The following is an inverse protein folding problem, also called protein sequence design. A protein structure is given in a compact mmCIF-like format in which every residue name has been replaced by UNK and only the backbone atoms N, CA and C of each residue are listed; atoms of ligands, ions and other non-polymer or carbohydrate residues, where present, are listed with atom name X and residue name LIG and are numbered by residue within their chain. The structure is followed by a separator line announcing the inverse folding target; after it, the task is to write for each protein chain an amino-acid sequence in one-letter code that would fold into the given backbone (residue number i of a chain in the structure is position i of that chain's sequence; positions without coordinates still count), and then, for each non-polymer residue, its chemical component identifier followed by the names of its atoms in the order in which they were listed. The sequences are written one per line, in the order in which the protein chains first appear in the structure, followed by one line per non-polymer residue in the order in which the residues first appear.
data_IF_520896544723
#
_entry.id   IF_520896544723
#
_cell.length_a   1.000
_cell.length_b   1.000
_cell.length_c   1.000
_cell.angle_alpha   90.00
_cell.angle_beta   90.00
_cell.angle_gamma   90.00
#
_symmetry.space_group_name_H-M   'P 1'
#
loop_
_entity.id
_entity.type
_entity.pdbx_description
1 polymer ?
#
# COMPACT_ATOMS: atom_id res chain seq x y z
N UNK A 1 -7.53 10.22 -5.88
CA UNK A 1 -6.64 10.41 -5.50
C UNK A 1 -6.02 8.98 -5.02
N UNK A 2 -6.62 8.59 -4.27
CA UNK A 2 -6.16 7.61 -3.02
C UNK A 2 -6.20 6.12 -4.10
N UNK A 3 -7.19 5.60 -4.94
CA UNK A 3 -6.75 4.69 -5.93
C UNK A 3 -5.67 4.99 -6.59
N UNK A 4 -5.20 5.76 -7.46
CA UNK A 4 -4.55 6.18 -8.27
C UNK A 4 -2.78 5.92 -7.40
N UNK A 5 -2.95 5.90 -6.30
CA UNK A 5 -2.03 6.02 -5.04
C UNK A 5 -1.41 4.65 -5.13
N UNK A 6 -2.66 3.72 -4.75
CA UNK A 6 -2.83 2.23 -4.75
C UNK A 6 -2.19 1.64 -5.72
N UNK A 7 -2.38 2.21 -7.02
CA UNK A 7 -2.36 1.43 -8.03
C UNK A 7 -0.46 2.03 -8.42
N UNK A 8 -0.09 3.19 -7.88
CA UNK A 8 1.14 3.68 -8.22
C UNK A 8 1.83 2.82 -6.93
N UNK A 9 1.63 2.40 -5.89
CA UNK A 9 2.15 1.96 -4.99
C UNK A 9 2.50 0.27 -5.07
N UNK A 10 1.42 -0.27 -5.75
CA UNK A 10 1.47 -1.58 -6.34
C UNK A 10 2.41 -1.74 -7.43
N UNK A 11 2.59 -0.69 -8.46
CA UNK A 11 4.10 -0.65 -9.58
C UNK A 11 5.49 -0.36 -8.72
N UNK A 12 5.22 0.34 -7.98
CA UNK A 12 6.24 0.49 -7.20
C UNK A 12 7.09 -0.56 -6.19
N UNK A 13 5.98 -1.54 -5.82
CA UNK A 13 6.44 -2.70 -5.06
C UNK A 13 6.85 -3.79 -5.65
N UNK A 14 6.66 -3.93 -7.00
CA UNK A 14 7.13 -4.95 -8.33
C UNK A 14 8.87 -4.37 -9.28
N UNK A 15 8.70 -2.85 -8.67
CA UNK A 15 10.33 -2.41 -8.29
C UNK A 15 11.25 -2.40 -7.52
N UNK A 16 12.54 -2.83 -7.87
CA UNK A 16 13.91 -3.41 -6.90
C UNK A 16 13.41 -3.95 -5.65
N UNK A 17 12.71 -5.23 -6.08
CA UNK A 17 12.21 -5.82 -4.90
C UNK A 17 11.42 -5.64 -3.91
N UNK A 18 10.83 -4.91 -4.07
CA UNK A 18 9.89 -4.57 -3.12
C UNK A 18 9.92 -2.98 -2.10
N UNK A 19 11.53 -2.39 -2.20
CA UNK A 19 12.11 -1.70 -2.07
C UNK A 19 11.06 -0.06 -2.42
N UNK A 20 10.98 0.59 -1.75
CA UNK A 20 10.46 1.76 -2.62
C UNK A 20 11.23 3.24 -1.72
N UNK A 21 11.97 3.83 -2.39
CA UNK A 21 12.93 4.90 -1.69
C UNK A 21 12.05 6.21 -1.47
N UNK A 22 11.92 6.09 -0.17
CA UNK A 22 11.51 7.65 0.54
C UNK A 22 12.42 8.41 0.73
N UNK A 23 12.81 9.77 0.07
CA UNK A 23 13.59 10.92 0.06
C UNK A 23 13.61 11.06 1.65
N UNK A 24 14.96 11.05 2.76
CA UNK A 24 14.96 11.74 3.79
C UNK A 24 14.68 10.58 4.88
N UNK A 25 14.30 9.46 4.23
CA UNK A 25 13.95 7.85 5.60
C UNK A 25 14.90 7.10 4.76
N UNK A 26 14.81 6.68 3.86
CA UNK A 26 15.61 5.75 3.88
C UNK A 26 14.36 4.76 2.58
N UNK A 27 14.85 3.30 2.51
CA UNK A 27 14.11 2.53 1.38
C UNK A 27 12.67 1.84 2.73
N UNK A 28 11.49 1.86 2.14
CA UNK A 28 10.59 1.23 2.61
C UNK A 28 10.67 -0.20 1.61
N UNK A 29 10.25 -1.13 2.63
CA UNK A 29 9.80 -2.18 1.79
C UNK A 29 8.08 -2.10 1.52
N UNK A 30 8.01 -2.43 0.74
CA UNK A 30 6.36 -2.67 0.51
C UNK A 30 5.93 -3.97 -0.31
N UNK A 31 4.82 -4.80 0.20
CA UNK A 31 4.32 -5.51 -0.55
C UNK A 31 2.74 -5.53 -0.52
N UNK A 32 1.93 -5.98 -1.73
CA UNK A 32 1.12 -6.18 -1.67
C UNK A 32 0.39 -7.69 -1.39
N UNK A 33 -0.09 -7.75 -0.33
CA UNK A 33 -0.60 -9.48 0.08
C UNK A 33 -1.63 -9.66 -0.46
N UNK A 34 -2.45 -11.02 -0.18
CA UNK A 34 -2.88 -11.97 -1.11
C UNK A 34 -4.28 -11.28 -1.50
N UNK A 35 -4.51 -10.28 -1.28
CA UNK A 35 -6.45 -9.68 -1.48
C UNK A 35 -6.04 -8.33 -2.14
N UNK A 36 -6.43 -7.77 -3.24
CA UNK A 36 -6.84 -6.07 -4.06
C UNK A 36 -7.85 -6.40 -4.40
N UNK A 37 -8.50 -5.65 -3.95
CA UNK A 37 -9.91 -5.01 -4.41
C UNK A 37 -9.64 -4.17 -5.73
N UNK A 38 -10.27 -4.33 -7.18
CA UNK A 38 -10.78 -3.45 -8.24
C UNK A 38 -11.92 -2.53 -8.09
N UNK A 39 -12.40 -1.83 -8.68
CA UNK A 39 -13.84 -0.76 -9.11
C UNK A 39 -13.23 -0.14 -10.68
N UNK A 40 -14.78 -0.53 -11.39
CA UNK A 40 -14.85 0.79 -12.86
C UNK A 40 -16.90 0.92 -12.29
N UNK A 41 -16.91 2.58 -12.56
CA UNK A 41 -18.16 2.56 -12.69
C UNK A 41 -18.42 3.24 -11.75
N UNK A 42 -19.52 3.65 -11.26
CA UNK A 42 -20.55 4.12 -10.05
C UNK A 42 -21.75 3.99 -9.93
N UNK A 43 -22.19 4.03 -8.75
CA UNK A 43 -23.42 3.68 -8.44
C UNK A 43 -24.08 2.05 -9.10
N UNK A 44 -24.69 2.02 -9.34
CA UNK A 44 -25.74 0.90 -9.89
C UNK A 44 -24.68 0.14 -10.63
N UNK A 45 -24.15 0.95 -11.83
CA UNK A 45 -23.22 0.23 -12.83
C UNK A 45 -21.67 0.10 -11.96
N UNK A 46 -21.60 -0.21 -11.17
CA UNK A 46 -20.13 -0.50 -9.75
C UNK A 46 -20.06 -1.77 -10.80
N UNK A 47 -18.74 -2.31 -10.94
CA UNK A 47 -18.34 -3.61 -11.51
C UNK A 47 -16.94 -3.72 -10.50
N UNK A 48 -16.89 -4.49 -9.36
CA UNK A 48 -16.03 -4.72 -8.69
C UNK A 48 -15.61 -6.36 -8.82
N UNK A 49 -13.82 -6.41 -8.68
CA UNK A 49 -13.38 -7.41 -8.96
C UNK A 49 -12.62 -7.51 -7.39
N UNK A 50 -12.78 -8.64 -7.05
CA UNK A 50 -12.01 -9.10 -5.45
C UNK A 50 -10.78 -10.18 -6.15
N UNK A 51 -9.52 -9.97 -5.92
CA UNK A 51 -8.37 -10.75 -6.42
C UNK A 51 -8.07 -11.39 -5.10
N UNK A 52 -7.85 -12.93 -4.90
CA UNK A 52 -7.20 -13.41 -3.93
C UNK A 52 -6.51 -14.48 -4.38
N UNK A 53 -5.32 -14.63 -3.77
CA UNK A 53 -3.83 -15.79 -3.56
C UNK A 53 -2.70 -15.23 -3.65
N UNK A 54 -1.43 -16.25 -3.69
CA UNK A 54 -0.33 -15.56 -3.87
C UNK A 54 0.60 -15.07 -5.24
N UNK A 55 -0.35 -15.89 -6.21
CA UNK A 55 0.29 -15.37 -7.51
C UNK A 55 -0.87 -15.55 -8.52
N UNK A 56 -2.15 -15.76 -8.80
CA UNK A 56 -3.09 -15.90 -9.47
C UNK A 56 -3.69 -14.04 -9.45
N UNK A 57 -4.22 -14.08 -8.04
CA UNK A 57 -4.41 -12.72 -7.81
C UNK A 57 -4.30 -11.55 -7.92
N UNK A 58 -2.44 -11.65 -8.45
CA UNK A 58 -1.74 -9.94 -9.04
C UNK A 58 -2.05 -9.84 -10.49
N UNK A 59 -2.31 -11.06 -11.27
CA UNK A 59 -1.94 -11.39 -12.38
C UNK A 59 -3.48 -10.54 -13.08
N UNK A 60 -4.50 -11.39 -12.26
CA UNK A 60 -5.93 -10.93 -12.34
C UNK A 60 -6.39 -9.59 -11.97
N UNK A 61 -5.36 -8.87 -11.20
CA UNK A 61 -5.50 -7.49 -10.89
C UNK A 61 -4.86 -6.57 -12.14
N UNK A 62 -3.81 -7.29 -12.81
CA UNK A 62 -3.10 -5.93 -13.44
C UNK A 62 -4.48 -6.25 -15.06
N UNK A 63 -4.70 -7.26 -15.07
CA UNK A 63 -5.80 -7.56 -16.23
C UNK A 63 -6.92 -6.89 -16.34
N UNK A 64 -7.52 -6.54 -14.88
CA UNK A 64 -8.45 -5.60 -14.31
C UNK A 64 -7.95 -3.71 -14.33
N UNK A 65 -7.04 -3.86 -14.11
CA UNK A 65 -6.08 -1.84 -14.17
C UNK A 65 -6.08 -2.15 -15.92
N UNK A 66 -6.06 -2.91 -16.83
CA UNK A 66 -5.97 -2.50 -17.94
C UNK A 66 -7.33 -2.61 -18.89
N UNK A 67 -8.61 -3.15 -18.03
CA UNK A 67 -9.60 -2.73 -18.71
C UNK A 67 -10.19 -1.47 -17.69
N UNK A 68 -9.40 -0.86 -17.16
CA UNK A 68 -9.53 0.72 -16.67
C UNK A 68 -10.34 0.37 -15.11
N UNK A 69 -10.22 -0.80 -14.51
CA UNK A 69 -10.47 -0.97 -13.16
C UNK A 69 -9.49 -0.48 -12.11
N UNK A 70 -9.75 0.29 -10.92
CA UNK A 70 -8.85 1.01 -10.35
C UNK A 70 -8.84 0.69 -8.95
N UNK A 71 -7.64 0.47 -8.16
CA UNK A 71 -7.52 -0.22 -6.52
C UNK A 71 -8.28 0.36 -6.20
N UNK A 72 -9.12 -0.16 -5.17
CA UNK A 72 -10.39 0.47 -4.30
C UNK A 72 -9.51 0.15 -3.12
N UNK A 73 -9.06 -1.20 -2.53
CA UNK A 73 -8.90 -1.53 -1.76
C UNK A 73 -7.69 -2.28 -1.70
N UNK A 74 -5.98 -2.94 -0.98
CA UNK A 74 -5.75 -3.33 -0.65
C UNK A 74 -5.20 -4.31 0.74
N UNK A 75 -4.70 -5.29 0.68
CA UNK A 75 -3.54 -5.71 2.01
C UNK A 75 -2.74 -5.48 1.34
N UNK A 76 -1.85 -4.56 2.22
CA UNK A 76 -0.20 -4.21 2.27
C UNK A 76 0.13 -4.43 3.59
N UNK A 77 1.50 -4.91 3.08
CA UNK A 77 2.63 -5.07 4.17
C UNK A 77 3.37 -3.87 3.72
N UNK A 78 3.74 -3.41 5.07
CA UNK A 78 5.10 -2.53 5.07
C UNK A 78 6.24 -2.83 5.58
N UNK A 79 7.16 -2.59 5.03
CA UNK A 79 8.76 -3.14 6.13
C UNK A 79 9.20 -1.55 6.42
N UNK A 80 9.88 -1.09 7.85
CA UNK A 80 10.09 -0.31 7.72
C UNK A 80 11.44 -0.54 8.87
N UNK A 81 13.03 -0.95 8.25
CA UNK A 81 13.81 -1.67 9.30
C UNK A 81 13.41 -3.49 9.72
N UNK A 82 13.48 -3.42 10.77
CA UNK A 82 13.15 -4.60 11.65
C UNK A 82 11.29 -4.72 11.58
N UNK A 83 10.91 -3.56 11.85
CA UNK A 83 9.45 -3.54 12.23
C UNK A 83 8.68 -4.10 10.76
N UNK A 84 7.55 -4.92 10.76
CA UNK A 84 6.84 -5.66 9.44
C UNK A 84 5.33 -4.90 10.46
N UNK A 85 4.54 -4.31 9.53
CA UNK A 85 3.52 -3.75 9.71
C UNK A 85 2.27 -4.75 8.50
N UNK A 86 1.24 -4.78 8.75
CA UNK A 86 0.35 -5.43 7.41
C UNK A 86 -0.85 -4.69 8.31
N UNK A 87 -1.78 -4.43 7.08
CA UNK A 87 -3.11 -3.63 7.09
C UNK A 87 -3.58 -3.89 5.64
N UNK A 88 -4.95 -3.62 6.17
CA UNK A 88 -5.99 -2.97 4.41
C UNK A 88 -5.99 -1.43 4.40
N UNK A 89 -6.29 -0.93 3.41
CA UNK A 89 -6.48 0.50 2.95
C UNK A 89 -7.79 0.47 1.79
N UNK A 90 -8.63 1.10 2.55
CA UNK A 90 -8.92 1.80 1.42
C UNK A 90 -9.00 2.78 0.32
N UNK A 91 -9.36 3.16 -0.30
CA UNK A 91 -8.65 3.93 -1.64
C UNK A 91 -9.57 5.42 -0.98
N UNK A 92 -10.69 5.27 -0.85
CA UNK A 92 -11.40 6.42 -1.25
C UNK A 92 -11.74 7.11 0.01
N UNK A 93 -11.51 6.34 1.52
CA UNK A 93 -11.49 7.27 2.45
C UNK A 93 -10.24 7.20 3.21
N UNK A 94 -9.29 6.61 2.85
CA UNK A 94 -7.84 6.88 2.67
C UNK A 94 -7.85 5.85 4.57
N UNK A 95 -8.30 5.02 4.72
CA UNK A 95 -9.11 4.36 6.32
C UNK A 95 -8.12 3.30 5.92
N UNK A 96 -7.43 2.94 7.38
CA UNK A 96 -6.63 1.16 7.85
C UNK A 96 -7.70 0.98 7.98
N UNK A 97 -7.21 -0.64 7.86
CA UNK A 97 -8.35 -1.56 8.45
C UNK A 97 -7.23 -2.24 8.87
N UNK A 98 -8.06 -3.74 9.92
CA UNK A 98 -7.11 -4.94 10.37
C UNK A 98 -5.41 -4.34 10.67
N UNK A 99 -5.17 -3.07 10.99
CA UNK A 99 -3.72 -2.88 10.94
C UNK A 99 -3.06 -4.10 12.08
N UNK A 100 -1.93 -4.61 12.04
CA UNK A 100 -1.29 -5.78 12.73
C UNK A 100 0.28 -5.11 13.09
N UNK A 101 0.22 -4.78 14.02
CA UNK A 101 1.50 -4.23 14.43
C UNK A 101 2.69 -5.75 14.27
N UNK A 102 4.06 -5.51 14.72
CA UNK A 102 5.31 -6.12 14.42
C UNK A 102 5.08 -7.39 15.67
N UNK A 103 5.54 -8.23 15.29
CA UNK A 103 5.61 -9.23 16.16
C UNK A 103 6.37 -9.09 16.96
N UNK A 104 6.72 -9.71 18.61
CA UNK A 104 7.59 -9.55 19.59
C UNK A 104 7.34 -8.13 20.32
N UNK A 105 5.97 -7.42 19.90
CA UNK A 105 5.76 -6.89 21.61
C UNK A 105 5.67 -7.42 22.81
N UNK A 106 6.58 -7.75 23.69
CA UNK A 106 6.44 -7.98 24.70
C UNK A 106 5.04 -8.10 25.46
N UNK A 107 4.43 -8.72 25.70
CA UNK A 107 3.47 -8.94 26.83
C UNK A 107 4.31 -9.26 28.38
N UNK A 108 5.27 -8.10 28.57
CA UNK A 108 5.47 -7.71 30.02
C UNK A 108 4.24 -8.30 30.98
N UNK A 109 4.61 -8.66 32.27
CA UNK A 109 3.73 -9.55 33.39
C UNK A 109 2.91 -7.99 33.62
N UNK A 110 1.86 -8.36 34.48
CA UNK A 110 1.28 -7.80 34.89
C UNK A 110 0.84 -5.92 35.35
N UNK A 111 2.58 -5.75 35.02
CA UNK A 111 2.94 -4.23 36.12
C UNK A 111 2.93 -3.30 35.09
N UNK A 112 2.67 -3.24 33.90
CA UNK A 112 3.11 -1.96 33.04
C UNK A 112 2.05 -1.77 31.73
N UNK A 113 0.83 -2.01 31.98
CA UNK A 113 -0.20 -1.70 31.11
C UNK A 113 0.30 -0.28 30.14
N UNK A 114 0.89 0.89 31.08
CA UNK A 114 0.93 2.00 30.72
C UNK A 114 1.86 2.03 29.17
N UNK A 115 3.13 1.61 29.79
CA UNK A 115 4.06 1.32 28.53
C UNK A 115 3.38 0.90 27.64
N UNK A 116 3.07 -0.51 27.61
CA UNK A 116 2.31 -1.25 26.61
C UNK A 116 1.34 -0.49 25.90
N UNK A 117 0.71 0.04 26.31
CA UNK A 117 -0.09 1.22 25.66
C UNK A 117 0.72 2.62 24.95
N UNK A 118 1.64 2.65 25.39
CA UNK A 118 2.32 3.66 24.54
C UNK A 118 3.21 3.11 23.58
N UNK A 119 3.96 2.03 23.40
CA UNK A 119 4.49 1.36 22.63
C UNK A 119 3.70 1.21 21.20
N UNK A 120 2.42 0.66 21.56
CA UNK A 120 1.51 0.40 20.72
C UNK A 120 1.05 1.52 20.17
N UNK A 121 0.82 2.70 20.76
CA UNK A 121 0.61 4.42 19.83
C UNK A 121 1.78 4.57 19.11
N UNK A 122 3.11 4.62 19.34
CA UNK A 122 4.00 4.51 19.15
C UNK A 122 4.08 3.73 17.60
N UNK A 123 3.76 2.33 18.05
CA UNK A 123 4.00 1.59 16.40
C UNK A 123 2.97 1.95 15.85
N UNK A 124 1.71 2.15 15.64
CA UNK A 124 0.53 2.40 15.01
C UNK A 124 1.23 4.32 14.62
N UNK A 125 1.38 5.47 15.38
CA UNK A 125 2.28 6.44 14.19
C UNK A 125 3.27 6.17 14.06
N UNK A 126 4.13 4.88 13.81
CA UNK A 126 5.40 4.69 12.40
C UNK A 126 4.53 4.12 11.19
N UNK A 127 3.91 3.47 11.28
CA UNK A 127 2.94 2.96 10.19
C UNK A 127 2.23 3.67 9.80
N UNK A 128 1.73 4.90 10.44
CA UNK A 128 0.42 6.01 9.83
C UNK A 128 2.17 7.17 8.90
N UNK A 129 2.68 7.52 9.39
CA UNK A 129 3.77 8.31 9.16
C UNK A 129 4.69 7.50 8.15
N UNK A 130 5.09 5.81 7.75
CA UNK A 130 5.44 5.37 7.04
C UNK A 130 4.66 5.82 5.69
N UNK A 131 3.26 5.44 5.53
CA UNK A 131 2.29 5.65 4.80
C UNK A 131 2.18 7.48 4.20
N UNK A 132 1.99 8.21 4.92
CA UNK A 132 2.16 9.48 5.10
C UNK A 132 2.99 9.97 3.74
N UNK A 133 4.43 9.60 4.09
CA UNK A 133 5.82 9.83 3.54
C UNK A 133 5.84 9.23 1.90
N UNK A 134 4.98 7.92 2.21
CA UNK A 134 4.49 7.26 0.55
C UNK A 134 3.59 7.97 -0.66
N UNK A 135 2.70 8.46 0.58
CA UNK A 135 2.19 9.40 -0.14
C UNK A 135 2.57 10.99 -0.61
N UNK A 136 3.16 11.49 0.35
CA UNK A 136 3.99 12.23 0.07
C UNK A 136 4.81 11.93 -1.20
N UNK A 137 5.59 11.10 -1.59
CA UNK A 137 6.83 10.97 -2.79
C UNK A 137 5.57 10.13 -3.55
N UNK A 138 4.43 9.86 -3.76
CA UNK A 138 3.69 10.02 -4.77
C UNK A 138 3.35 11.30 -5.50
N UNK A 139 2.47 12.02 -4.50
CA UNK A 139 2.56 13.76 -5.06
C UNK A 139 3.12 14.40 -5.31
N UNK A 140 4.85 14.31 -4.67
CA UNK A 140 5.74 15.05 -5.52
C UNK A 140 5.93 14.53 -7.01
N UNK A 141 5.96 12.80 -6.88
CA UNK A 141 5.91 12.26 -8.46
C UNK A 141 4.85 13.09 -9.40
N UNK A 142 3.77 12.75 -8.96
CA UNK A 142 2.28 12.80 -9.68
C UNK A 142 1.93 14.23 -10.17
N UNK A 143 2.75 15.09 -9.38
CA UNK A 143 2.32 16.91 -9.62
C UNK A 143 3.46 16.68 -10.90
N UNK A 144 5.06 16.21 -11.13
CA UNK A 144 5.80 17.12 -11.41
C UNK A 144 5.94 16.24 -13.02
N UNK A 145 6.50 17.08 -13.56
CA UNK A 145 6.72 16.83 -15.08
C UNK A 145 6.85 15.50 -15.88
N UNK A 146 7.69 14.32 -14.64
CA UNK A 146 8.32 13.33 -14.71
C UNK A 146 7.09 12.54 -14.77
N UNK A 147 5.92 12.69 -14.11
CA UNK A 147 4.76 11.92 -14.28
C UNK A 147 4.49 11.36 -15.60
N UNK A 148 4.16 12.50 -17.03
CA UNK A 148 3.76 12.22 -17.87
C UNK A 148 5.16 12.10 -18.99
N UNK A 149 6.23 12.36 -18.38
CA UNK A 149 7.22 12.35 -19.40
C UNK A 149 7.70 10.64 -19.03
N UNK A 150 7.78 10.36 -17.96
CA UNK A 150 8.30 9.13 -17.30
C UNK A 150 7.56 7.70 -16.60
N UNK A 151 6.82 8.31 -15.41
CA UNK A 151 6.19 7.50 -14.28
C UNK A 151 4.84 6.81 -15.20
N UNK A 152 4.44 7.43 -16.06
CA UNK A 152 3.36 6.89 -16.37
C UNK A 152 3.54 6.12 -18.09
N UNK A 153 4.66 6.38 -18.74
CA UNK A 153 4.83 5.04 -18.97
C UNK A 153 5.62 3.69 -18.68
N UNK A 154 6.69 4.01 -17.69
CA UNK A 154 6.54 2.61 -16.67
C UNK A 154 5.31 1.93 -16.66
N UNK A 155 4.25 2.55 -15.59
CA UNK A 155 3.37 1.94 -15.30
C UNK A 155 2.37 0.95 -16.47
N UNK A 156 2.77 2.04 -17.74
CA UNK A 156 2.38 1.07 -18.77
C UNK A 156 3.16 -0.02 -19.22
N UNK A 157 4.19 0.49 -19.03
CA UNK A 157 5.13 -1.62 -19.66
C UNK A 157 4.85 -2.19 -18.43
N UNK A 158 4.73 -1.82 -17.21
CA UNK A 158 4.89 -3.01 -15.99
C UNK A 158 3.36 -3.54 -16.47
N UNK A 159 2.37 -2.73 -16.56
CA UNK A 159 0.93 -3.56 -17.07
C UNK A 159 1.06 -4.89 -17.93
N UNK A 160 1.71 -4.47 -19.63
CA UNK A 160 2.14 -5.11 -20.37
C UNK A 160 3.04 -6.32 -20.35
N UNK A 161 3.49 -6.34 -18.72
CA UNK A 161 4.37 -7.75 -18.23
C UNK A 161 3.69 -8.78 -17.33
#
# INVERSE_FOLDING_TARGET
MGREFLTWLWFKSEERGGAVQIPGTGDVEISFARRLALESGGGEYSESIVCQGLHAGLREGKAALQEGKKVKEARIQVGAGAEKFEFTLKADSFQFQTLRLPEGIEEEEETDKGGQLLERIYLVEKALKAMDQLFSAFLKRRLSPQWSSEEILRIKKWLGK
#
